data_IF_010603668034
#
_entry.id   IF_010603668034
#
_cell.length_a   1.000
_cell.length_b   1.000
_cell.length_c   1.000
_cell.angle_alpha   90.00
_cell.angle_beta   90.00
_cell.angle_gamma   90.00
#
_symmetry.space_group_name_H-M   'P 1'
#
loop_
_entity.id
_entity.type
_entity.pdbx_description
1 polymer ?
#
# COMPACT_ATOMS: atom_id res chain seq x y z
N UNK A 1 0.77 13.09 4.76
CA UNK A 1 1.69 12.54 3.32
C UNK A 1 1.49 13.08 2.40
N UNK A 2 2.12 13.69 1.82
CA UNK A 2 1.66 14.24 0.09
C UNK A 2 2.73 13.16 -0.65
N UNK A 3 2.28 12.74 -1.80
CA UNK A 3 2.93 12.06 -2.64
C UNK A 3 2.35 13.18 -3.82
N UNK A 4 4.08 13.68 -3.89
CA UNK A 4 4.60 14.42 -5.35
C UNK A 4 4.78 13.98 -6.58
N UNK A 5 4.20 14.24 -7.22
CA UNK A 5 4.35 13.47 -8.73
C UNK A 5 5.41 13.69 -9.52
N UNK A 6 6.49 13.15 -8.97
CA UNK A 6 7.86 14.09 -9.57
C UNK A 6 9.00 12.66 -9.72
N UNK A 7 9.51 12.64 -10.51
CA UNK A 7 10.16 11.52 -10.74
C UNK A 7 11.84 11.52 -9.79
N UNK A 8 12.18 12.41 -9.75
CA UNK A 8 13.04 13.40 -8.38
C UNK A 8 12.42 12.85 -7.28
N UNK A 9 11.51 13.28 -6.54
CA UNK A 9 10.89 12.85 -5.48
C UNK A 9 11.05 10.91 -5.74
N UNK A 10 10.05 10.48 -5.91
CA UNK A 10 10.39 9.05 -6.60
C UNK A 10 11.36 8.31 -5.97
N UNK A 11 12.72 8.69 -6.97
CA UNK A 11 13.70 8.54 -6.92
C UNK A 11 14.50 8.68 -5.19
N UNK A 12 14.59 10.31 -4.60
CA UNK A 12 15.26 10.37 -3.53
C UNK A 12 14.62 9.43 -2.22
N UNK A 13 13.37 9.39 -2.63
CA UNK A 13 12.34 8.36 -1.48
C UNK A 13 13.13 6.85 -1.25
N UNK A 14 13.22 6.44 -2.86
CA UNK A 14 13.85 4.96 -2.85
C UNK A 14 15.36 5.28 -2.25
N UNK A 15 15.87 5.81 -2.53
CA UNK A 15 17.55 5.91 -2.42
C UNK A 15 17.18 6.00 -0.73
N UNK A 16 16.85 6.85 -0.18
CA UNK A 16 16.60 7.56 1.02
C UNK A 16 16.25 5.71 2.08
N UNK A 17 14.91 5.40 1.71
CA UNK A 17 14.32 3.77 2.04
C UNK A 17 15.99 3.16 2.05
N UNK A 18 16.47 2.76 0.87
CA UNK A 18 17.20 1.65 0.49
C UNK A 18 18.86 2.00 1.82
N UNK A 19 18.64 3.32 1.82
CA UNK A 19 20.04 3.70 2.21
C UNK A 19 20.07 3.55 4.05
N UNK A 20 18.70 3.67 4.58
CA UNK A 20 18.48 3.93 6.08
C UNK A 20 17.12 2.79 6.93
N UNK A 21 16.84 1.90 5.98
CA UNK A 21 15.57 1.62 6.49
C UNK A 21 15.33 -0.11 5.86
N UNK A 22 16.07 -0.40 4.89
CA UNK A 22 15.68 -1.24 4.21
C UNK A 22 16.42 -2.75 5.05
N UNK A 23 17.42 -2.07 5.50
CA UNK A 23 18.10 -3.71 6.74
C UNK A 23 17.17 -3.82 7.45
N UNK A 24 16.10 -3.16 7.91
CA UNK A 24 15.10 -3.67 9.06
C UNK A 24 13.63 -4.20 8.66
N UNK A 25 13.73 -4.18 7.04
CA UNK A 25 12.14 -3.97 6.49
C UNK A 25 11.53 -4.98 6.03
N UNK A 26 12.48 -6.73 6.55
CA UNK A 26 11.58 -7.77 6.99
C UNK A 26 11.39 -7.94 8.22
N UNK A 27 11.98 -7.25 9.36
CA UNK A 27 11.33 -7.45 10.64
C UNK A 27 10.18 -6.53 10.81
N UNK A 28 10.61 -5.08 10.20
CA UNK A 28 9.36 -4.17 10.57
C UNK A 28 8.52 -3.93 9.64
N UNK A 29 7.78 -4.05 8.19
CA UNK A 29 7.14 -4.10 7.60
C UNK A 29 5.52 -4.46 7.98
N UNK A 30 5.60 -5.36 8.41
CA UNK A 30 3.97 -5.39 9.63
C UNK A 30 3.82 -4.34 10.63
N UNK A 31 4.28 -3.40 10.90
CA UNK A 31 3.93 -2.89 11.91
C UNK A 31 3.33 -1.29 11.26
N UNK A 32 2.21 -0.74 11.52
CA UNK A 32 1.80 0.58 11.08
C UNK A 32 2.09 1.36 12.40
N UNK A 33 3.25 2.36 12.05
CA UNK A 33 3.77 3.41 13.39
C UNK A 33 3.18 4.59 12.74
N UNK A 34 1.67 4.53 11.84
CA UNK A 34 1.01 6.02 11.69
C UNK A 34 1.46 6.85 10.48
N UNK A 35 0.64 7.81 9.81
CA UNK A 35 1.85 8.54 8.60
C UNK A 35 2.82 9.26 8.73
N UNK A 36 2.90 9.81 10.11
CA UNK A 36 4.10 10.45 10.73
C UNK A 36 4.96 9.83 10.99
N UNK A 37 5.68 8.55 11.26
CA UNK A 37 6.64 7.98 11.62
C UNK A 37 6.86 6.15 10.51
N UNK A 38 6.43 6.48 9.17
CA UNK A 38 6.23 5.47 8.48
C UNK A 38 7.82 5.35 7.84
N UNK A 39 8.85 5.27 8.56
CA UNK A 39 9.69 5.13 7.74
C UNK A 39 10.18 3.37 7.64
N UNK A 40 9.57 2.36 8.07
CA UNK A 40 9.64 1.18 8.04
C UNK A 40 9.33 0.28 6.88
N UNK A 41 8.49 1.43 5.96
CA UNK A 41 7.95 0.75 4.37
C UNK A 41 8.68 1.85 3.59
N UNK A 42 8.57 1.42 2.16
CA UNK A 42 9.08 2.57 1.13
C UNK A 42 8.09 3.49 0.90
N UNK A 43 6.67 3.00 1.36
CA UNK A 43 6.13 3.90 0.00
C UNK A 43 6.09 4.23 -0.96
N UNK A 44 6.54 3.31 -1.97
CA UNK A 44 6.57 3.14 -3.25
C UNK A 44 5.83 3.21 -4.32
N UNK A 45 4.77 2.77 -3.58
CA UNK A 45 3.42 2.15 -4.64
C UNK A 45 2.62 3.02 -5.23
N UNK A 46 2.66 4.21 -4.75
CA UNK A 46 2.03 5.11 -5.41
C UNK A 46 2.45 5.77 -6.88
N UNK A 47 4.06 6.13 -6.53
CA UNK A 47 5.17 6.25 -7.86
C UNK A 47 5.07 5.09 -8.95
N UNK A 48 4.85 3.75 -8.48
CA UNK A 48 5.08 2.72 -9.08
C UNK A 48 3.57 2.22 -10.06
N UNK A 49 2.78 2.37 -9.30
CA UNK A 49 1.21 2.58 -9.98
C UNK A 49 0.84 3.54 -11.18
N UNK A 50 1.95 4.55 -10.79
CA UNK A 50 1.39 6.03 -12.06
C UNK A 50 2.41 5.91 -12.87
N UNK A 51 3.60 4.33 -12.73
CA UNK A 51 4.90 4.28 -14.04
C UNK A 51 5.73 5.73 -13.55
N UNK A 52 6.08 6.27 -12.67
CA UNK A 52 7.40 7.39 -12.52
C UNK A 52 8.18 6.31 -12.15
N UNK A 53 7.94 6.07 -11.40
CA UNK A 53 9.77 4.52 -11.08
C UNK A 53 8.70 3.50 -11.61
N UNK A 54 9.92 2.41 -11.91
CA UNK A 54 9.11 0.95 -12.03
C UNK A 54 9.86 -0.48 -11.54
N UNK A 55 9.42 -1.87 -10.91
CA UNK A 55 9.73 -2.75 -9.88
C UNK A 55 11.37 -3.04 -10.27
N UNK A 56 11.53 -3.20 -11.69
CA UNK A 56 12.92 -2.98 -12.04
C UNK A 56 14.01 -2.05 -11.69
N UNK A 57 13.38 -0.65 -11.47
CA UNK A 57 14.38 0.03 -10.68
C UNK A 57 14.33 -0.07 -9.08
N UNK A 58 13.44 -0.34 -8.53
CA UNK A 58 12.99 -0.26 -7.22
C UNK A 58 14.62 -1.76 -6.98
N UNK A 59 14.24 -2.70 -7.65
CA UNK A 59 15.01 -3.83 -7.29
C UNK A 59 16.16 -4.08 -7.54
N UNK A 60 16.63 -3.09 -8.67
CA UNK A 60 18.06 -2.99 -8.82
C UNK A 60 18.87 -2.14 -7.95
N UNK A 61 17.85 -0.90 -7.29
CA UNK A 61 18.54 0.14 -6.21
C UNK A 61 18.51 -0.82 -5.28
N UNK A 62 17.87 -1.52 -4.37
CA UNK A 62 18.22 -2.66 -3.42
C UNK A 62 19.38 -3.59 -3.21
N UNK A 63 19.67 -4.21 -4.55
CA UNK A 63 20.43 -5.30 -4.94
C UNK A 63 22.16 -4.56 -5.33
N UNK A 64 21.70 -2.82 -5.22
CA UNK A 64 23.12 -2.58 -5.47
C UNK A 64 23.69 -2.38 -3.93
N UNK A 65 22.89 -2.33 -2.89
CA UNK A 65 23.17 -2.16 -0.85
C UNK A 65 23.24 -3.14 -1.03
N UNK A 66 22.41 -4.31 -0.76
CA UNK A 66 22.59 -5.72 0.10
C UNK A 66 22.32 -7.02 -1.24
N UNK A 67 23.05 -7.94 -0.84
CA UNK A 67 22.46 -9.45 -1.50
C UNK A 67 20.96 -9.73 -1.51
N UNK A 68 20.60 -10.49 -2.33
CA UNK A 68 19.32 -11.29 -2.74
C UNK A 68 18.77 -11.46 -1.22
N UNK A 69 19.70 -12.64 -0.59
CA UNK A 69 18.82 -13.09 0.79
C UNK A 69 18.66 -12.07 2.24
N UNK A 70 19.40 -11.28 1.89
CA UNK A 70 18.86 -10.04 3.15
C UNK A 70 17.78 -9.03 2.33
N UNK A 71 17.35 -8.91 1.27
CA UNK A 71 16.63 -8.27 0.31
C UNK A 71 15.13 -9.11 -0.02
N UNK A 72 15.15 -10.47 0.14
CA UNK A 72 14.26 -11.60 -0.23
C UNK A 72 12.99 -10.83 -0.35
N UNK A 73 12.34 -10.42 1.25
CA UNK A 73 11.76 -9.96 1.23
C UNK A 73 10.60 -8.78 0.92
N UNK A 74 11.53 -7.87 0.73
CA UNK A 74 11.21 -6.64 -0.38
C UNK A 74 10.95 -6.66 -1.80
N UNK A 75 12.04 -7.78 -2.37
CA UNK A 75 11.99 -8.32 -3.64
C UNK A 75 10.37 -9.17 -4.10
N UNK A 76 10.11 -9.90 -3.03
CA UNK A 76 9.15 -10.51 -3.48
C UNK A 76 7.42 -10.05 -2.87
N UNK A 77 7.91 -8.40 -2.21
CA UNK A 77 6.25 -7.56 -2.75
C UNK A 77 6.50 -6.99 -3.36
N UNK A 78 7.49 -6.20 -3.74
CA UNK A 78 7.88 -5.55 -5.45
C UNK A 78 7.42 -6.64 -6.60
N UNK A 79 7.81 -7.82 -6.58
CA UNK A 79 7.35 -8.64 -7.28
C UNK A 79 5.70 -9.21 -7.35
N UNK A 80 4.99 -9.64 -5.86
CA UNK A 80 3.81 -9.25 -6.33
C UNK A 80 2.68 -8.62 -6.36
N UNK A 81 3.12 -7.46 -6.72
CA UNK A 81 2.50 -6.44 -7.71
C UNK A 81 2.52 -6.65 -8.98
N UNK A 82 3.13 -7.21 -10.07
CA UNK A 82 3.57 -7.67 -11.33
C UNK A 82 2.31 -8.96 -11.57
N UNK A 83 3.04 -10.16 -10.30
CA UNK A 83 2.09 -11.13 -10.22
C UNK A 83 0.56 -11.02 -10.01
N UNK A 84 0.00 -10.12 -9.18
CA UNK A 84 -1.56 -10.13 -8.92
C UNK A 84 -1.56 -9.28 -9.97
N UNK A 85 -1.08 -8.22 -10.87
CA UNK A 85 -1.66 -7.37 -12.10
C UNK A 85 -1.90 -8.56 -13.20
N UNK A 86 -0.74 -9.31 -13.27
CA UNK A 86 -1.08 -10.47 -14.70
C UNK A 86 -2.12 -11.14 -14.60
N UNK A 87 -2.22 -11.88 -12.97
CA UNK A 87 -3.01 -12.61 -12.50
C UNK A 87 -4.70 -12.25 -12.86
N UNK A 88 -4.76 -10.89 -12.36
CA UNK A 88 -6.42 -10.28 -12.58
C UNK A 88 -6.36 -9.74 -14.35
N UNK A 89 -5.29 -9.21 -15.22
CA UNK A 89 -5.22 -9.29 -16.47
C UNK A 89 -5.92 -10.62 -17.03
N UNK A 90 -5.81 -11.79 -16.77
CA UNK A 90 -5.85 -13.26 -17.21
C UNK A 90 -7.62 -13.85 -16.54
N UNK A 91 -8.13 -12.66 -15.55
CA UNK A 91 -9.25 -13.20 -15.40
C UNK A 91 -10.34 -11.81 -14.88
N UNK A 92 -10.62 -11.49 -16.08
CA UNK A 92 -11.40 -10.01 -15.85
C UNK A 92 -13.04 -10.30 -15.34
N UNK A 93 -12.97 -11.35 -15.25
CA UNK A 93 -14.71 -11.97 -14.54
C UNK A 93 -14.57 -11.55 -13.30
N UNK A 94 -13.68 -11.76 -12.59
CA UNK A 94 -13.09 -11.41 -10.91
C UNK A 94 -13.33 -10.00 -10.56
N UNK A 95 -13.25 -8.64 -11.61
CA UNK A 95 -13.47 -7.34 -11.21
C UNK A 95 -14.72 -7.82 -11.67
N UNK A 96 -16.07 -8.01 -12.65
CA UNK A 96 -16.90 -8.05 -12.97
C UNK A 96 -17.74 -7.75 -11.49
N UNK A 97 -17.33 -9.58 -11.13
CA UNK A 97 -18.09 -10.03 -9.92
C UNK A 97 -17.79 -9.26 -8.55
N UNK A 98 -16.59 -8.50 -8.62
CA UNK A 98 -16.35 -7.58 -7.19
C UNK A 98 -17.48 -6.59 -7.56
N UNK A 99 -17.63 -5.73 -8.71
CA UNK A 99 -18.20 -4.53 -8.91
C UNK A 99 -20.21 -5.03 -8.50
N UNK A 100 -20.46 -6.29 -9.10
CA UNK A 100 -21.68 -6.48 -8.58
C UNK A 100 -22.18 -6.54 -7.48
N UNK A 101 -20.95 -7.84 -6.39
CA UNK A 101 -21.31 -7.62 -5.07
C UNK A 101 -21.26 -6.86 -4.37
N UNK A 102 -19.97 -5.63 -4.66
CA UNK A 102 -20.15 -4.18 -3.75
C UNK A 102 -21.39 -3.16 -4.31
N UNK A 103 -22.10 -3.37 -5.58
CA UNK A 103 -23.18 -2.79 -5.43
C UNK A 103 -24.56 -3.47 -4.97
N UNK A 104 -24.21 -4.68 -5.04
CA UNK A 104 -25.52 -5.21 -3.74
C UNK A 104 -25.63 -4.56 -3.12
N UNK A 105 -24.55 -5.29 -2.09
CA UNK A 105 -23.65 -4.73 -0.57
C UNK A 105 -24.26 -3.57 -0.31
N UNK A 106 -23.79 -2.32 -0.96
CA UNK A 106 -24.20 -1.03 -0.98
C UNK A 106 -25.71 -0.97 -1.02
N UNK A 107 -26.32 -1.07 -1.22
CA UNK A 107 -28.29 -1.32 -1.21
C UNK A 107 -28.48 -1.38 -0.22
N UNK A 108 -28.17 -2.57 0.05
CA UNK A 108 -28.57 -3.65 1.21
C UNK A 108 -28.14 -3.01 2.74
N UNK A 109 -27.13 -2.55 2.47
CA UNK A 109 -26.01 -1.36 3.58
C UNK A 109 -26.34 0.05 3.99
N UNK A 110 -27.48 0.52 2.74
CA UNK A 110 -27.34 2.22 2.28
C UNK A 110 -28.13 2.86 3.37
N UNK A 111 -28.93 2.03 4.60
CA UNK A 111 -29.66 2.60 5.51
C UNK A 111 -28.87 2.49 7.32
N UNK A 112 -27.88 1.24 6.87
CA UNK A 112 -27.13 0.82 7.91
C UNK A 112 -26.63 1.60 9.15
N UNK A 113 -27.02 2.19 9.78
CA UNK A 113 -26.56 2.98 10.92
C UNK A 113 -24.68 2.98 11.34
N UNK A 114 -24.52 1.26 11.80
CA UNK A 114 -22.94 0.83 12.30
C UNK A 114 -22.38 0.96 10.65
N UNK A 115 -22.83 0.34 9.59
CA UNK A 115 -22.22 0.59 8.60
C UNK A 115 -21.85 2.33 7.61
N UNK A 116 -22.71 3.05 8.20
CA UNK A 116 -22.46 4.61 7.99
C UNK A 116 -21.58 5.09 8.38
N UNK A 117 -21.46 4.73 10.07
CA UNK A 117 -20.63 5.09 11.26
C UNK A 117 -19.15 4.80 10.57
N UNK A 118 -19.27 3.53 10.32
CA UNK A 118 -17.96 2.89 10.06
C UNK A 118 -17.07 3.42 8.64
N UNK A 119 -18.08 3.35 7.83
CA UNK A 119 -17.34 4.57 6.39
C UNK A 119 -17.29 6.10 6.80
N UNK A 120 -17.46 6.08 7.92
CA UNK A 120 -16.99 7.81 7.98
C UNK A 120 -16.02 7.90 9.55
N UNK A 121 -15.63 6.50 9.76
CA UNK A 121 -14.73 6.81 10.69
C UNK A 121 -15.24 7.10 12.23
N UNK A 122 -16.32 6.69 12.34
CA UNK A 122 -16.89 7.09 13.86
C UNK A 122 -17.30 5.65 14.47
N UNK A 123 -16.80 5.01 14.77
CA UNK A 123 -17.09 3.55 15.49
C UNK A 123 -16.61 3.79 16.84
N UNK A 124 -16.78 2.41 17.99
CA UNK A 124 -15.71 2.74 19.05
C UNK A 124 -14.94 2.24 18.98
N UNK A 125 -13.94 1.88 17.36
CA UNK A 125 -12.72 1.52 17.99
C UNK A 125 -11.82 2.24 16.97
N UNK A 126 -11.21 2.95 18.03
CA UNK A 126 -10.50 4.25 17.88
C UNK A 126 -9.44 3.48 16.70
N UNK A 127 -8.57 2.72 16.43
CA UNK A 127 -7.53 2.39 15.34
C UNK A 127 -7.97 2.18 13.82
N UNK A 128 -9.54 1.58 13.85
CA UNK A 128 -10.15 1.55 12.74
C UNK A 128 -10.24 2.94 12.41
N UNK A 129 -11.06 3.97 13.42
CA UNK A 129 -11.55 5.11 13.02
C UNK A 129 -10.37 6.09 12.31
N UNK A 130 -8.97 5.68 12.68
CA UNK A 130 -7.64 6.65 12.69
C UNK A 130 -6.89 6.02 10.87
N UNK A 131 -7.62 4.76 10.87
CA UNK A 131 -7.02 4.13 9.39
C UNK A 131 -8.14 4.73 8.33
N UNK A 132 -9.46 4.76 8.69
CA UNK A 132 -10.56 5.78 7.81
C UNK A 132 -10.19 7.16 7.77
N UNK A 133 -9.69 7.83 8.63
CA UNK A 133 -9.75 9.30 8.46
C UNK A 133 -8.13 9.67 7.48
N UNK A 134 -6.98 8.51 7.92
CA UNK A 134 -5.91 8.41 7.14
C UNK A 134 -5.93 8.23 6.09
N UNK A 135 -7.22 7.01 5.26
CA UNK A 135 -6.72 6.78 3.66
C UNK A 135 -7.88 7.71 3.29
N UNK A 136 -8.62 8.90 3.73
CA UNK A 136 -9.87 10.17 3.43
C UNK A 136 -8.76 10.86 3.14
N UNK A 137 -7.67 11.43 3.95
CA UNK A 137 -7.20 12.13 4.21
C UNK A 137 -5.54 12.56 3.06
N UNK A 138 -5.21 11.27 2.98
CA UNK A 138 -3.57 10.76 2.41
C UNK A 138 -4.18 9.93 1.61
N UNK A 139 -4.85 9.66 0.46
CA UNK A 139 -5.28 8.43 -0.13
C UNK A 139 -4.22 7.45 -0.19
N UNK A 140 -3.72 6.86 1.00
CA UNK A 140 -3.40 5.94 1.17
C UNK A 140 -2.93 5.61 2.56
N UNK A 141 -2.74 4.04 2.68
CA UNK A 141 -2.87 3.37 4.16
C UNK A 141 -1.66 2.61 3.84
N UNK A 142 -1.52 1.89 5.10
CA UNK A 142 -0.36 0.84 5.53
C UNK A 142 -0.95 -0.36 4.79
N UNK A 143 0.20 -1.22 4.12
CA UNK A 143 -0.69 -2.99 3.17
C UNK A 143 -1.57 -3.30 4.54
N UNK A 144 -0.90 -3.60 5.38
CA UNK A 144 -1.97 -4.66 6.70
C UNK A 144 -2.94 -3.88 6.62
N UNK A 145 -2.95 -2.74 7.25
CA UNK A 145 -4.05 -1.63 7.28
C UNK A 145 -5.25 -2.56 6.46
N UNK A 146 -5.11 -2.10 5.65
CA UNK A 146 -5.92 -2.25 4.31
C UNK A 146 -6.61 -3.91 4.39
N UNK A 147 -5.63 -4.69 4.98
CA UNK A 147 -6.29 -6.04 4.95
C UNK A 147 -7.30 -6.69 6.28
N UNK A 148 -7.06 -5.43 7.51
CA UNK A 148 -7.63 -5.70 8.53
C UNK A 148 -9.28 -4.65 8.28
#
# INVERSE_FOLDING_TARGET
MIFEASRAKALNQLNNFVDNNLSEYSKLRNFDFGPEKRSNISCLSPYITHGIINEKEVIQKALSKFSFSKNEKFIQEVLWRTYWKGWLELRPNVWTDYLAELNQMKNEFQNNQNYLSAIDGKTDIECFNAWVNELKDNNYLHNHTRMW
#
